data_IF_401025325190
#
_entry.id   IF_401025325190
#
_cell.length_a   1.000
_cell.length_b   1.000
_cell.length_c   1.000
_cell.angle_alpha   90.00
_cell.angle_beta   90.00
_cell.angle_gamma   90.00
#
_symmetry.space_group_name_H-M   'P 1'
#
loop_
_entity.id
_entity.type
_entity.pdbx_description
1 polymer ?
#
# COMPACT_ATOMS: atom_id res chain seq x y z
N UNK A 1 9.66 15.80 3.02
CA UNK A 1 9.58 15.03 1.63
C UNK A 1 8.48 15.18 0.88
N UNK A 2 8.32 15.12 -0.58
CA UNK A 2 6.92 15.38 -1.38
C UNK A 2 6.60 13.60 -1.83
N UNK A 3 5.92 13.35 -1.11
CA UNK A 3 5.41 11.62 -1.48
C UNK A 3 4.09 11.73 -2.24
N UNK A 4 4.08 10.96 -3.20
CA UNK A 4 3.43 10.80 -4.25
C UNK A 4 2.80 9.27 -4.71
N UNK A 5 1.45 9.25 -4.66
CA UNK A 5 1.06 7.75 -4.99
C UNK A 5 1.20 7.60 -6.04
N UNK A 6 2.08 7.44 -7.07
CA UNK A 6 1.99 7.54 -8.18
C UNK A 6 1.24 6.19 -9.45
N UNK A 7 1.29 5.56 -8.94
CA UNK A 7 0.13 4.36 -9.63
C UNK A 7 -0.56 3.79 -8.55
N UNK A 8 -1.77 3.43 -8.90
CA UNK A 8 -2.28 2.47 -8.01
C UNK A 8 -2.94 1.05 -9.11
N UNK A 9 -3.01 0.13 -8.94
CA UNK A 9 -3.35 -1.21 -9.53
C UNK A 9 -4.25 -1.92 -8.86
N UNK A 10 -5.65 -1.46 -8.88
CA UNK A 10 -6.80 -2.05 -8.05
C UNK A 10 -7.05 -3.15 -8.68
N UNK A 11 -7.38 -4.39 -7.81
CA UNK A 11 -7.86 -5.58 -7.68
C UNK A 11 -8.56 -5.98 -6.68
N UNK A 12 -9.49 -7.04 -6.44
CA UNK A 12 -9.83 -7.44 -5.05
C UNK A 12 -9.69 -9.25 -5.26
N UNK A 13 -8.84 -9.51 -4.17
CA UNK A 13 -8.47 -10.84 -3.84
C UNK A 13 -8.91 -11.23 -2.46
N UNK A 14 -10.16 -12.24 -2.22
CA UNK A 14 -10.77 -12.26 -1.06
C UNK A 14 -9.70 -13.46 -0.22
N UNK A 15 -9.27 -13.28 1.13
CA UNK A 15 -8.65 -13.86 1.78
C UNK A 15 -9.24 -13.99 3.26
N UNK A 16 -9.13 -15.54 4.13
CA UNK A 16 -10.08 -15.41 5.46
C UNK A 16 -10.20 -14.33 6.09
N UNK A 17 -9.29 -13.69 6.43
CA UNK A 17 -9.50 -12.38 7.31
C UNK A 17 -9.16 -11.08 6.79
N UNK A 18 -8.89 -11.04 5.54
CA UNK A 18 -8.47 -9.34 4.67
C UNK A 18 -8.74 -10.39 3.26
N UNK A 19 -9.13 -8.35 2.86
CA UNK A 19 -9.07 -8.63 0.94
C UNK A 19 -7.59 -7.80 1.05
N UNK A 20 -6.88 -8.22 -0.39
CA UNK A 20 -6.23 -7.50 -1.17
C UNK A 20 -6.94 -6.51 -2.10
N UNK A 21 -6.81 -5.52 -2.12
CA UNK A 21 -7.71 -4.31 -2.58
C UNK A 21 -6.56 -3.63 -4.04
N UNK A 22 -5.39 -3.91 -4.04
CA UNK A 22 -4.47 -3.97 -4.98
C UNK A 22 -3.19 -3.57 -4.68
N UNK A 23 -2.30 -3.35 -5.68
CA UNK A 23 -0.86 -2.77 -5.99
C UNK A 23 -0.50 -1.29 -5.44
N UNK A 24 0.02 -0.60 -5.22
CA UNK A 24 0.52 1.13 -5.09
C UNK A 24 1.89 1.28 -5.44
N UNK A 25 2.49 2.11 -6.29
CA UNK A 25 3.32 2.69 -6.48
C UNK A 25 3.64 3.97 -5.94
N UNK A 26 4.68 4.46 -5.02
CA UNK A 26 4.67 5.26 -4.50
C UNK A 26 6.22 6.17 -4.86
N UNK A 27 6.50 7.24 -4.92
CA UNK A 27 7.18 7.96 -5.39
C UNK A 27 7.92 8.90 -4.34
N UNK A 28 8.77 9.02 -3.59
CA UNK A 28 9.51 9.93 -3.14
C UNK A 28 10.51 10.81 -3.33
N UNK A 29 9.80 12.50 -3.73
CA UNK A 29 10.89 12.87 -4.77
C UNK A 29 10.96 12.44 -6.03
N UNK A 30 12.35 13.28 -6.39
CA UNK A 30 12.93 12.20 -7.53
C UNK A 30 14.15 11.58 -7.12
N UNK A 31 14.19 11.21 -5.73
CA UNK A 31 15.09 10.74 -5.12
C UNK A 31 14.67 8.84 -5.31
N UNK A 32 13.66 8.51 -5.22
CA UNK A 32 13.37 6.78 -5.23
C UNK A 32 11.96 6.36 -5.26
N UNK A 33 11.81 5.34 -6.00
CA UNK A 33 10.40 4.75 -6.34
C UNK A 33 10.40 3.61 -5.53
N UNK A 34 9.39 3.44 -4.92
CA UNK A 34 9.08 2.00 -4.14
C UNK A 34 7.71 1.18 -4.91
N UNK A 35 8.17 0.11 -5.17
CA UNK A 35 6.51 -0.02 -6.34
C UNK A 35 6.27 -1.43 -5.67
N UNK A 36 5.06 -1.82 -5.96
CA UNK A 36 4.20 -3.06 -5.23
C UNK A 36 4.15 -3.50 -4.11
N UNK A 37 3.71 -1.86 -3.49
CA UNK A 37 3.21 -1.95 -2.27
C UNK A 37 2.03 -2.44 -2.00
N UNK A 38 1.45 -3.54 -0.91
CA UNK A 38 0.13 -4.22 -1.58
C UNK A 38 -0.78 -3.70 0.17
N UNK A 39 -2.02 -3.20 -0.88
CA UNK A 39 -3.00 -2.65 0.13
C UNK A 39 -4.17 -3.64 0.78
N UNK A 40 -3.92 -3.63 1.58
CA UNK A 40 -4.68 -4.78 2.37
C UNK A 40 -6.16 -4.24 3.37
N UNK A 41 -7.12 -4.90 3.73
CA UNK A 41 -8.14 -4.39 3.97
C UNK A 41 -8.55 -5.15 5.12
N UNK A 42 -8.81 -5.41 6.20
CA UNK A 42 -9.11 -6.01 7.67
C UNK A 42 -10.78 -5.79 7.30
N UNK A 43 -11.66 -7.54 7.08
CA UNK A 43 -13.02 -7.89 7.66
C UNK A 43 -13.41 -7.19 8.51
N UNK A 44 -12.84 -7.45 9.69
CA UNK A 44 -13.54 -7.45 11.00
C UNK A 44 -13.69 -5.78 11.11
N UNK A 45 -13.14 -4.93 10.86
CA UNK A 45 -13.24 -3.23 11.13
C UNK A 45 -12.38 -2.33 9.79
N UNK A 46 -12.37 -3.45 8.65
CA UNK A 46 -12.86 -2.10 7.29
C UNK A 46 -11.30 -1.32 7.10
N UNK A 47 -10.43 -1.49 8.39
CA UNK A 47 -9.41 -0.87 8.18
C UNK A 47 -8.20 -1.22 7.51
N UNK A 48 -7.72 -0.58 6.91
CA UNK A 48 -6.48 -0.47 5.54
C UNK A 48 -5.11 -0.16 6.21
N UNK A 49 -4.14 -1.54 5.33
CA UNK A 49 -2.99 -1.58 5.87
C UNK A 49 -1.42 -1.36 4.78
N UNK A 50 -0.86 -1.42 5.08
CA UNK A 50 0.55 -1.58 3.88
C UNK A 50 0.98 -2.83 3.72
N UNK A 51 1.30 -3.75 3.27
CA UNK A 51 2.26 -4.64 3.24
C UNK A 51 3.32 -4.29 2.29
N UNK A 52 4.48 -4.29 2.77
CA UNK A 52 6.03 -4.01 1.85
C UNK A 52 6.05 -5.69 1.05
N UNK A 53 6.52 -5.48 -0.29
CA UNK A 53 7.10 -6.13 -0.79
C UNK A 53 8.08 -7.05 -0.09
N UNK A 54 8.37 -8.26 -0.15
CA UNK A 54 9.16 -9.08 -0.14
C UNK A 54 10.06 -9.93 -0.62
N UNK A 55 11.15 -10.27 -0.36
CA UNK A 55 11.71 -11.22 -1.20
C UNK A 55 11.39 -12.60 -0.96
N UNK A 56 11.58 -13.51 -2.12
CA UNK A 56 10.89 -15.15 -2.61
C UNK A 56 11.55 -15.57 -1.25
N UNK A 57 12.59 -15.72 -0.96
CA UNK A 57 13.56 -16.15 0.13
C UNK A 57 13.12 -15.97 1.22
N UNK A 58 13.00 -14.08 2.12
CA UNK A 58 13.29 -13.88 3.17
C UNK A 58 11.48 -13.64 3.36
N UNK A 59 11.07 -14.16 4.79
CA UNK A 59 9.83 -13.44 5.21
C UNK A 59 9.63 -11.37 5.55
N UNK A 60 11.28 -11.02 5.54
CA UNK A 60 11.59 -9.88 6.12
C UNK A 60 11.40 -8.78 4.63
N UNK A 61 10.66 -7.79 4.89
CA UNK A 61 10.44 -6.44 3.61
C UNK A 61 11.65 -6.27 2.92
N UNK A 62 11.65 -6.03 1.80
CA UNK A 62 12.53 -5.56 1.19
C UNK A 62 12.82 -4.04 1.31
N UNK A 63 12.50 -3.32 1.97
CA UNK A 63 12.33 -1.81 2.89
C UNK A 63 11.18 -1.90 3.59
N UNK A 64 11.72 -0.90 4.59
CA UNK A 64 10.78 -0.45 5.81
C UNK A 64 10.36 1.31 5.44
N UNK A 65 9.58 1.66 5.94
CA UNK A 65 8.65 2.88 6.16
C UNK A 65 8.86 3.28 7.66
N UNK A 66 10.16 3.77 7.96
CA UNK A 66 10.73 5.02 8.78
C UNK A 66 9.42 5.69 9.48
N UNK A 67 9.11 6.15 8.81
CA UNK A 67 8.28 7.14 9.36
C UNK A 67 6.41 6.84 9.39
N UNK A 68 5.77 7.37 10.47
CA UNK A 68 4.46 6.62 10.38
C UNK A 68 3.19 7.73 9.68
N UNK A 69 4.13 9.34 8.87
CA UNK A 69 3.32 9.85 8.64
C UNK A 69 3.10 9.43 6.90
N UNK A 70 4.46 9.08 6.72
CA UNK A 70 4.50 8.86 5.19
C UNK A 70 3.43 6.95 5.08
N UNK A 71 3.50 6.58 5.80
CA UNK A 71 2.20 5.23 5.83
C UNK A 71 1.15 5.80 5.67
N UNK A 72 0.65 6.64 6.74
CA UNK A 72 -0.46 7.05 6.74
C UNK A 72 -1.03 7.71 5.76
N UNK A 73 -0.58 9.11 4.82
CA UNK A 73 -0.15 9.18 3.59
C UNK A 73 -0.44 8.73 2.89
N UNK A 74 -0.07 7.88 2.22
CA UNK A 74 -0.74 6.75 1.35
C UNK A 74 -1.55 5.62 1.94
N UNK A 75 -2.07 5.58 2.56
CA UNK A 75 -3.24 4.78 2.84
C UNK A 75 -4.50 5.85 2.71
N UNK A 76 -4.48 6.96 3.50
CA UNK A 76 -5.31 7.84 3.13
C UNK A 76 -5.79 7.87 1.40
N UNK A 77 -4.50 8.32 1.11
CA UNK A 77 -4.70 8.84 -0.52
C UNK A 77 -5.17 7.32 -1.42
N UNK A 78 -4.43 5.96 -1.43
CA UNK A 78 -5.12 5.30 -1.70
C UNK A 78 -6.50 4.85 -1.40
N UNK A 79 -7.31 5.21 -0.49
CA UNK A 79 -8.47 4.88 0.20
C UNK A 79 -9.28 6.08 -0.52
N UNK A 80 -9.12 7.25 -0.49
CA UNK A 80 -9.50 8.03 -1.79
C UNK A 80 -9.76 7.41 -3.30
N UNK A 81 -8.67 7.15 -3.80
CA UNK A 81 -8.74 6.13 -5.08
C UNK A 81 -10.05 5.40 -5.12
N UNK A 82 -9.66 4.30 -4.42
CA UNK A 82 -10.47 3.18 -4.29
C UNK A 82 -12.06 3.73 -4.16
N UNK A 83 -12.25 5.12 -3.28
CA UNK A 83 -13.89 5.57 -3.25
C UNK A 83 -14.25 6.18 -4.56
N UNK A 84 -13.24 6.89 -5.38
CA UNK A 84 -13.16 7.51 -6.37
C UNK A 84 -13.99 6.56 -7.67
N UNK A 85 -13.41 4.93 -7.77
CA UNK A 85 -13.99 4.20 -8.81
C UNK A 85 -14.89 3.56 -8.66
N UNK A 86 -15.39 3.20 -7.13
CA UNK A 86 -16.41 2.73 -6.65
C UNK A 86 -17.91 3.81 -6.98
#
# INVERSE_FOLDING_TARGET
MNIVVERFYPFEVDYRNYKVLGYVDVKLENVLRLKYIKILQNKLDNSVFLQMPTCKDQKKPFFELLDSKTTDYIKQKVISMINEVR
#
